data_IF_574870305267
#
_entry.id   IF_574870305267
#
_cell.length_a   1.000
_cell.length_b   1.000
_cell.length_c   1.000
_cell.angle_alpha   90.00
_cell.angle_beta   90.00
_cell.angle_gamma   90.00
#
_symmetry.space_group_name_H-M   'P 1'
#
loop_
_entity.id
_entity.type
_entity.pdbx_description
1 polymer ?
#
# COMPACT_ATOMS: atom_id res chain seq x y z
N UNK A 1 -17.65 -14.26 50.89
CA UNK A 1 -17.12 -15.29 52.07
C UNK A 1 -15.54 -15.14 51.95
N UNK A 2 -14.58 -14.43 52.67
CA UNK A 2 -12.99 -15.37 51.91
C UNK A 2 -12.22 -15.38 50.62
N UNK A 3 -11.54 -14.27 50.73
CA UNK A 3 -10.33 -13.50 50.53
C UNK A 3 -9.36 -14.78 51.43
N UNK A 4 -8.55 -15.08 50.69
CA UNK A 4 -6.97 -15.42 50.80
C UNK A 4 -6.27 -14.41 49.91
N UNK A 5 -5.20 -13.99 50.77
CA UNK A 5 -3.78 -13.04 50.77
C UNK A 5 -2.20 -13.89 50.22
N UNK A 6 -1.67 -13.71 49.16
CA UNK A 6 -0.17 -13.88 49.29
C UNK A 6 0.31 -13.00 48.54
N UNK A 7 0.61 -12.47 48.55
CA UNK A 7 1.73 -11.92 49.43
C UNK A 7 3.26 -11.65 48.47
N UNK A 8 4.05 -10.39 48.84
CA UNK A 8 5.27 -9.69 48.00
C UNK A 8 5.99 -10.54 47.30
N UNK A 9 6.66 -10.33 46.18
CA UNK A 9 8.48 -10.51 46.08
C UNK A 9 8.84 -9.36 45.08
N UNK A 10 9.46 -8.48 46.00
CA UNK A 10 10.54 -6.93 45.71
C UNK A 10 11.23 -7.85 45.25
N UNK A 11 12.03 -7.73 44.12
CA UNK A 11 13.44 -7.46 43.37
C UNK A 11 13.85 -6.60 42.96
N UNK A 12 14.83 -6.02 43.35
CA UNK A 12 15.29 -4.38 43.12
C UNK A 12 17.03 -5.01 42.83
N UNK A 13 17.16 -3.87 41.87
CA UNK A 13 18.49 -3.60 41.33
C UNK A 13 19.14 -4.35 39.98
N UNK A 14 19.65 -3.31 38.93
CA UNK A 14 20.32 -2.67 39.00
C UNK A 14 20.68 -1.39 37.61
N UNK A 15 20.83 0.05 38.11
CA UNK A 15 20.85 0.85 37.42
C UNK A 15 22.13 0.61 36.67
N UNK A 16 22.28 0.61 35.41
CA UNK A 16 23.79 0.67 34.72
C UNK A 16 23.70 2.24 34.08
N UNK A 17 24.47 3.48 34.25
CA UNK A 17 25.00 4.58 34.30
C UNK A 17 26.40 4.14 33.44
N UNK A 18 25.87 4.35 31.66
CA UNK A 18 27.77 4.31 30.50
C UNK A 18 27.63 5.57 30.51
N UNK A 19 28.30 6.74 31.01
CA UNK A 19 29.45 7.62 30.78
C UNK A 19 29.58 7.89 28.97
N UNK A 20 28.89 9.24 29.56
CA UNK A 20 29.54 10.33 28.11
C UNK A 20 30.67 10.30 27.22
N UNK A 21 31.03 9.97 25.78
CA UNK A 21 32.22 10.19 25.29
C UNK A 21 31.93 11.66 24.49
N UNK A 22 32.60 12.68 24.88
CA UNK A 22 32.31 13.94 24.72
C UNK A 22 34.12 14.02 23.47
N UNK A 23 33.64 14.72 22.17
CA UNK A 23 34.49 14.46 21.22
C UNK A 23 34.29 15.10 20.21
N UNK A 24 34.94 16.34 20.36
CA UNK A 24 35.09 17.78 19.30
C UNK A 24 36.14 17.96 18.54
N UNK A 25 36.04 17.87 17.19
CA UNK A 25 37.18 18.41 16.58
C UNK A 25 36.29 19.65 15.34
N UNK A 26 37.39 20.72 15.24
CA UNK A 26 36.93 22.15 15.15
C UNK A 26 37.98 22.05 13.35
N UNK A 27 36.80 22.76 12.02
CA UNK A 27 37.58 23.23 11.14
C UNK A 27 36.44 23.56 10.35
N UNK A 28 36.16 24.60 9.88
CA UNK A 28 37.18 26.24 9.53
C UNK A 28 37.25 26.13 7.76
N UNK A 29 36.92 26.99 7.29
CA UNK A 29 36.73 27.18 6.02
C UNK A 29 36.02 28.06 5.17
N UNK A 30 35.60 29.11 5.41
CA UNK A 30 34.66 30.01 4.31
C UNK A 30 35.29 30.20 2.87
N UNK A 31 34.25 29.63 2.18
CA UNK A 31 34.43 31.19 0.98
C UNK A 31 32.47 30.94 0.17
N UNK A 32 32.43 32.05 0.49
CA UNK A 32 31.48 32.35 -0.22
C UNK A 32 31.98 33.77 -1.65
N UNK A 33 31.90 33.44 -2.71
CA UNK A 33 31.67 34.23 -3.89
C UNK A 33 30.98 33.90 -5.47
N UNK A 34 29.64 34.45 -5.55
CA UNK A 34 29.25 34.90 -6.85
C UNK A 34 29.93 34.63 -8.21
N UNK A 35 29.15 34.20 -9.18
CA UNK A 35 29.31 34.50 -10.73
C UNK A 35 28.48 34.50 -11.53
N UNK A 36 27.53 35.41 -11.82
CA UNK A 36 26.60 35.90 -12.89
C UNK A 36 27.13 35.03 -13.95
N UNK A 37 25.69 35.11 -14.78
CA UNK A 37 25.44 35.14 -16.51
C UNK A 37 24.81 33.72 -16.86
N UNK A 38 24.09 33.46 -17.90
CA UNK A 38 23.34 34.47 -18.93
C UNK A 38 22.03 33.90 -19.21
N UNK A 39 21.17 34.57 -19.41
CA UNK A 39 20.11 34.28 -20.90
C UNK A 39 20.67 34.42 -22.15
N UNK A 40 20.25 33.58 -22.97
CA UNK A 40 19.17 33.65 -23.80
C UNK A 40 18.40 32.53 -24.39
N UNK A 41 17.18 31.94 -24.71
CA UNK A 41 16.50 33.06 -25.71
C UNK A 41 15.06 32.31 -26.28
N UNK A 42 14.13 32.47 -26.56
CA UNK A 42 12.73 32.19 -26.87
C UNK A 42 12.77 31.11 -27.96
N UNK A 43 12.13 30.20 -28.05
CA UNK A 43 11.79 29.49 -29.13
C UNK A 43 9.75 29.13 -29.16
N UNK A 44 9.45 30.33 -30.14
CA UNK A 44 8.25 30.00 -30.37
C UNK A 44 7.68 28.61 -31.28
N UNK A 45 6.79 27.88 -31.23
CA UNK A 45 6.32 26.64 -31.94
C UNK A 45 5.22 27.46 -32.32
N UNK A 46 4.77 27.61 -33.34
CA UNK A 46 3.58 27.77 -34.26
C UNK A 46 2.35 26.83 -34.32
N UNK A 47 1.10 26.97 -33.59
CA UNK A 47 0.40 25.82 -33.57
C UNK A 47 -0.45 26.42 -34.66
N UNK A 48 -0.63 25.43 -35.74
CA UNK A 48 -1.67 25.01 -36.40
C UNK A 48 -2.99 24.06 -36.11
N UNK A 49 -3.39 24.24 -36.63
CA UNK A 49 -4.79 23.25 -37.27
C UNK A 49 -6.37 23.86 -36.57
N UNK A 50 -6.81 24.54 -37.43
CA UNK A 50 -8.29 24.76 -37.66
C UNK A 50 -9.38 23.19 -37.58
N UNK A 51 -10.21 23.68 -37.02
CA UNK A 51 -11.47 22.81 -37.64
C UNK A 51 -12.88 22.97 -37.40
N UNK A 52 -13.59 23.28 -38.26
CA UNK A 52 -14.88 23.84 -38.25
C UNK A 52 -16.19 23.32 -37.46
N UNK A 53 -17.08 23.67 -37.17
CA UNK A 53 -18.46 24.18 -36.57
C UNK A 53 -19.26 22.70 -36.68
N UNK A 54 -20.09 22.38 -36.10
CA UNK A 54 -21.57 21.93 -36.69
C UNK A 54 -21.75 20.54 -35.86
N UNK A 55 -22.83 20.23 -35.22
CA UNK A 55 -24.39 21.04 -35.05
C UNK A 55 -25.12 20.24 -34.24
N UNK A 56 -26.00 20.89 -33.51
CA UNK A 56 -27.18 20.19 -32.46
C UNK A 56 -28.10 19.45 -33.35
N UNK A 57 -28.35 18.13 -33.12
CA UNK A 57 -29.43 16.78 -33.24
C UNK A 57 -29.84 16.01 -32.07
N UNK A 58 -30.94 16.52 -31.87
CA UNK A 58 -31.85 15.73 -30.79
C UNK A 58 -32.37 15.07 -32.03
N UNK A 59 -32.62 13.37 -31.78
CA UNK A 59 -34.00 12.78 -32.00
C UNK A 59 -34.72 12.44 -30.98
N UNK A 60 -35.95 12.61 -30.80
CA UNK A 60 -36.87 12.14 -29.52
C UNK A 60 -37.21 10.57 -30.41
N UNK A 61 -37.29 10.16 -28.68
CA UNK A 61 -37.59 8.65 -29.00
C UNK A 61 -39.02 8.12 -28.63
N UNK A 62 -39.41 7.49 -29.23
CA UNK A 62 -40.82 7.28 -29.20
C UNK A 62 -41.08 6.31 -27.79
N UNK A 63 -42.43 6.24 -27.08
CA UNK A 63 -43.27 4.90 -26.41
C UNK A 63 -43.56 4.14 -27.39
N UNK A 64 -42.77 2.64 -26.72
CA UNK A 64 -43.49 1.80 -27.20
C UNK A 64 -43.73 0.29 -26.06
N UNK A 65 -45.04 0.22 -25.95
CA UNK A 65 -45.09 -0.87 -24.98
C UNK A 65 -45.26 -2.26 -25.46
N UNK A 66 -45.10 -3.54 -25.63
CA UNK A 66 -44.90 -4.71 -25.61
C UNK A 66 -44.09 -5.97 -25.21
N UNK A 67 -44.85 -6.66 -24.36
CA UNK A 67 -44.24 -7.57 -23.97
C UNK A 67 -43.36 -8.72 -24.57
N UNK A 68 -42.93 -9.38 -23.89
CA UNK A 68 -42.42 -11.03 -24.29
C UNK A 68 -41.90 -11.44 -23.47
N UNK A 69 -42.10 -12.45 -22.55
CA UNK A 69 -41.40 -13.28 -21.64
C UNK A 69 -40.74 -14.29 -22.97
N UNK A 70 -39.65 -14.23 -22.43
CA UNK A 70 -38.85 -15.36 -22.98
C UNK A 70 -37.83 -15.33 -22.35
N UNK A 71 -38.20 -17.14 -21.33
CA UNK A 71 -36.63 -17.18 -20.85
C UNK A 71 -35.62 -18.02 -21.97
N UNK A 72 -34.57 -17.23 -22.18
CA UNK A 72 -33.16 -17.51 -23.02
C UNK A 72 -32.15 -17.94 -22.12
N UNK A 73 -31.82 -18.80 -21.80
CA UNK A 73 -30.50 -19.18 -21.21
C UNK A 73 -29.40 -19.14 -22.21
N UNK A 74 -27.71 -19.29 -21.77
CA UNK A 74 -26.44 -19.31 -22.60
C UNK A 74 -26.34 -17.64 -23.86
N UNK A 75 -25.31 -17.08 -23.33
CA UNK A 75 -24.01 -17.50 -22.66
C UNK A 75 -22.65 -16.88 -23.20
N UNK A 76 -21.73 -16.45 -22.29
CA UNK A 76 -20.55 -16.43 -23.11
C UNK A 76 -19.03 -17.37 -22.48
N UNK A 77 -19.61 -18.69 -22.69
CA UNK A 77 -18.43 -19.11 -22.65
C UNK A 77 -16.87 -19.24 -23.29
N UNK A 78 -15.76 -18.62 -22.54
CA UNK A 78 -14.61 -18.98 -22.54
C UNK A 78 -14.15 -20.14 -22.48
N UNK A 79 -13.73 -20.96 -23.22
CA UNK A 79 -13.04 -22.26 -23.13
C UNK A 79 -11.78 -22.11 -23.24
N UNK A 80 -11.33 -21.78 -22.47
CA UNK A 80 -9.89 -21.29 -22.01
C UNK A 80 -9.14 -22.12 -20.92
N UNK A 81 -9.06 -22.88 -21.05
CA UNK A 81 -8.32 -23.51 -19.56
C UNK A 81 -8.90 -23.79 -18.61
N UNK A 82 -8.93 -25.40 -17.72
CA UNK A 82 -9.15 -25.34 -16.96
C UNK A 82 -8.38 -25.10 -15.86
N UNK A 83 -8.38 -23.71 -15.42
CA UNK A 83 -7.61 -22.89 -14.50
C UNK A 83 -8.32 -22.22 -13.35
N UNK A 84 -7.49 -22.59 -12.23
CA UNK A 84 -8.44 -21.97 -11.07
C UNK A 84 -8.53 -20.45 -10.97
N UNK A 85 -9.56 -19.81 -10.39
CA UNK A 85 -10.19 -18.39 -10.88
C UNK A 85 -8.81 -17.91 -10.35
N UNK A 86 -8.68 -16.46 -10.52
CA UNK A 86 -8.06 -15.63 -9.41
C UNK A 86 -8.96 -15.08 -8.20
N UNK A 87 -8.33 -15.09 -7.46
CA UNK A 87 -8.75 -14.38 -5.67
C UNK A 87 -9.48 -13.10 -5.96
N UNK A 88 -10.80 -13.68 -5.77
CA UNK A 88 -11.54 -12.11 -5.60
C UNK A 88 -11.46 -11.66 -3.93
N UNK A 89 -11.68 -10.00 -4.41
CA UNK A 89 -11.41 -9.45 -2.98
C UNK A 89 -12.26 -9.14 -1.84
N UNK A 90 -13.47 -10.06 -2.24
CA UNK A 90 -14.59 -9.64 -1.53
C UNK A 90 -14.64 -10.97 -0.76
N UNK A 91 -14.02 -12.25 -1.20
CA UNK A 91 -13.66 -13.27 -0.52
C UNK A 91 -11.95 -13.57 0.57
N UNK A 92 -11.90 -12.19 0.29
CA UNK A 92 -10.21 -11.95 0.99
C UNK A 92 -10.56 -11.38 2.08
N UNK A 93 -10.15 -12.14 2.95
CA UNK A 93 -9.48 -11.17 4.49
C UNK A 93 -8.14 -10.63 4.64
N UNK A 94 -7.63 -9.57 4.72
CA UNK A 94 -6.51 -9.08 5.04
C UNK A 94 -6.01 -8.92 6.55
N UNK A 95 -5.13 -9.19 6.95
CA UNK A 95 -4.58 -8.99 8.22
C UNK A 95 -3.26 -8.42 8.09
N UNK A 96 -2.65 -7.72 9.26
CA UNK A 96 -1.10 -8.06 9.11
C UNK A 96 -0.94 -8.30 10.66
N UNK A 97 0.17 -9.23 10.43
CA UNK A 97 0.91 -10.30 11.58
C UNK A 97 2.90 -10.01 11.24
N UNK A 98 3.27 -10.67 12.41
CA UNK A 98 4.96 -10.54 12.28
C UNK A 98 5.77 -9.24 12.05
N UNK A 99 5.65 -8.30 13.58
CA UNK A 99 6.65 -6.90 13.29
C UNK A 99 7.89 -6.60 13.37
N UNK A 100 8.68 -7.18 12.85
CA UNK A 100 10.40 -6.70 13.19
C UNK A 100 10.68 -5.27 12.66
N UNK A 101 10.98 -4.82 14.10
CA UNK A 101 12.09 -3.70 13.62
C UNK A 101 13.49 -3.76 13.43
N UNK A 102 13.87 -2.67 12.73
CA UNK A 102 15.77 -2.41 12.73
C UNK A 102 15.98 -0.70 12.37
N UNK A 103 17.18 -0.62 12.03
CA UNK A 103 17.44 0.48 11.98
C UNK A 103 16.80 1.51 10.86
N UNK A 104 15.73 2.11 11.59
CA UNK A 104 15.24 3.10 10.48
C UNK A 104 13.82 2.43 9.57
N UNK A 105 13.62 1.16 10.09
CA UNK A 105 12.51 0.59 9.10
C UNK A 105 11.71 -0.66 10.35
N UNK A 106 10.47 -0.76 9.90
CA UNK A 106 10.04 -1.97 10.27
C UNK A 106 9.66 -2.75 9.21
N UNK A 107 9.31 -4.38 9.48
CA UNK A 107 8.77 -5.58 8.77
C UNK A 107 7.71 -5.51 9.00
N UNK A 108 6.33 -6.06 8.58
CA UNK A 108 5.23 -6.50 8.34
C UNK A 108 4.34 -7.57 7.65
N UNK A 109 4.15 -8.70 8.06
CA UNK A 109 3.63 -9.07 6.75
C UNK A 109 2.03 -9.19 6.87
N UNK A 110 1.71 -8.49 5.34
CA UNK A 110 -0.13 -8.49 4.90
C UNK A 110 -0.27 -9.90 4.52
N UNK A 111 -1.17 -10.91 5.29
CA UNK A 111 -1.80 -12.08 5.42
C UNK A 111 -3.32 -12.09 5.15
N UNK A 112 -3.25 -12.69 3.27
CA UNK A 112 -4.67 -12.71 2.66
C UNK A 112 -5.01 -14.18 2.94
N UNK A 113 -6.03 -14.40 3.61
CA UNK A 113 -7.26 -15.41 3.83
C UNK A 113 -8.02 -15.85 2.77
N UNK A 114 -8.20 -16.82 1.94
CA UNK A 114 -9.50 -17.42 1.01
C UNK A 114 -10.28 -17.53 1.90
N UNK A 115 -12.02 -16.93 2.19
CA UNK A 115 -12.91 -17.15 2.61
C UNK A 115 -13.68 -17.52 2.20
N UNK A 116 -13.49 -18.19 0.90
CA UNK A 116 -14.57 -18.93 -0.26
C UNK A 116 -14.48 -20.32 0.05
N UNK A 117 -14.98 -20.78 -0.72
CA UNK A 117 -15.39 -22.59 -0.60
C UNK A 117 -14.47 -23.21 -1.78
N UNK A 118 -13.95 -22.33 -2.64
CA UNK A 118 -13.21 -22.76 -3.78
C UNK A 118 -11.96 -22.54 -3.61
N UNK A 119 -10.82 -22.85 -4.81
CA UNK A 119 -9.34 -22.06 -4.78
C UNK A 119 -9.37 -21.08 -5.51
N UNK A 120 -8.59 -20.56 -5.42
CA UNK A 120 -8.05 -19.45 -6.14
C UNK A 120 -7.01 -18.83 -6.23
N UNK A 121 -6.29 -17.84 -6.64
CA UNK A 121 -4.96 -17.73 -7.67
C UNK A 121 -5.13 -16.12 -7.09
N UNK A 122 -3.52 -15.79 -6.77
CA UNK A 122 -2.75 -14.77 -6.52
C UNK A 122 -1.44 -14.46 -7.07
N UNK A 123 -1.01 -13.21 -7.89
CA UNK A 123 0.28 -13.59 -8.61
C UNK A 123 0.76 -11.90 -8.41
N UNK A 124 1.82 -11.85 -8.43
CA UNK A 124 2.46 -10.40 -8.19
C UNK A 124 2.26 -9.48 -6.51
N UNK A 125 2.49 -8.50 -6.79
CA UNK A 125 2.47 -7.67 -5.97
C UNK A 125 1.17 -7.14 -5.13
N UNK A 126 1.07 -6.76 -3.97
CA UNK A 126 -0.07 -5.86 -3.56
C UNK A 126 0.17 -4.42 -3.64
N UNK A 127 -0.95 -4.16 -3.61
CA UNK A 127 -0.78 -2.35 -3.34
C UNK A 127 -0.89 -2.53 -1.98
N UNK A 128 -0.08 -1.63 -1.68
CA UNK A 128 0.03 -0.88 -0.53
C UNK A 128 -0.06 0.36 -0.23
N UNK A 129 -0.85 1.31 0.34
CA UNK A 129 -0.62 2.54 0.83
C UNK A 129 -0.99 2.87 2.74
N UNK A 130 -0.68 3.73 3.08
CA UNK A 130 -0.84 4.10 4.37
C UNK A 130 -2.35 4.97 4.54
N UNK A 131 -2.84 4.88 5.24
CA UNK A 131 -4.71 5.73 5.13
C UNK A 131 -5.07 6.08 6.48
N UNK A 132 -5.76 7.18 6.42
CA UNK A 132 -6.09 8.23 7.85
C UNK A 132 -7.11 8.98 7.55
N UNK A 133 -8.19 9.44 8.26
CA UNK A 133 -9.64 10.19 8.56
C UNK A 133 -10.44 9.36 8.85
N UNK A 134 -11.79 9.92 8.03
CA UNK A 134 -12.77 9.48 7.89
C UNK A 134 -14.06 10.25 7.05
N UNK A 135 -13.93 10.05 5.81
CA UNK A 135 -14.00 8.59 5.36
C UNK A 135 -12.49 8.85 5.21
N UNK A 136 -11.72 6.83 5.21
CA UNK A 136 -10.69 6.86 4.95
C UNK A 136 -9.76 7.11 3.23
N UNK A 137 -8.56 8.26 3.64
CA UNK A 137 -8.13 8.75 2.46
C UNK A 137 -6.62 8.24 2.23
N UNK A 138 -6.41 8.21 1.30
CA UNK A 138 -4.64 7.79 1.49
C UNK A 138 -3.62 8.88 1.69
N UNK A 139 -2.13 8.69 2.25
CA UNK A 139 -1.36 9.27 3.19
C UNK A 139 -0.07 9.29 2.34
N UNK A 140 0.74 9.99 1.89
CA UNK A 140 1.89 9.79 1.08
C UNK A 140 1.96 9.13 0.10
N UNK A 141 3.09 9.04 -0.68
CA UNK A 141 3.17 7.49 -1.90
C UNK A 141 2.82 5.79 -1.36
N UNK A 142 1.75 5.54 -2.51
CA UNK A 142 2.18 4.28 -2.08
C UNK A 142 3.46 3.43 -2.36
N UNK A 143 3.21 1.99 -2.19
CA UNK A 143 4.53 0.85 -1.57
C UNK A 143 4.97 1.08 -3.24
N UNK A 144 6.44 0.81 -3.52
CA UNK A 144 7.23 0.13 -4.29
C UNK A 144 7.17 -0.79 -3.88
N UNK A 145 7.85 -1.84 -5.66
CA UNK A 145 7.82 -2.90 -5.39
C UNK A 145 9.30 -3.45 -5.04
N UNK A 146 9.50 -4.44 -4.31
CA UNK A 146 10.81 -5.06 -3.95
C UNK A 146 11.30 -6.25 -4.74
N UNK A 147 12.22 -6.43 -5.47
CA UNK A 147 12.30 -7.25 -6.03
C UNK A 147 13.06 -8.24 -5.61
N UNK A 148 13.01 -8.52 -4.28
CA UNK A 148 13.78 -9.39 -3.49
C UNK A 148 13.40 -10.59 -3.93
N UNK A 149 12.25 -11.02 -4.01
CA UNK A 149 10.86 -11.93 -4.31
C UNK A 149 10.53 -12.03 -5.72
N UNK A 150 10.98 -13.51 -5.87
CA UNK A 150 10.82 -13.26 -7.99
C UNK A 150 9.16 -13.59 -7.45
N UNK A 151 8.17 -13.08 -8.52
CA UNK A 151 6.68 -13.20 -8.49
C UNK A 151 6.47 -14.75 -8.74
N UNK A 152 5.31 -15.49 -8.00
CA UNK A 152 5.33 -17.24 -8.02
C UNK A 152 3.53 -16.96 -8.42
N UNK A 153 2.96 -17.82 -8.81
CA UNK A 153 1.61 -18.29 -8.84
C UNK A 153 1.54 -18.52 -7.63
N UNK A 154 0.85 -18.14 -6.76
CA UNK A 154 0.19 -18.43 -5.83
C UNK A 154 -1.35 -19.02 -5.41
N UNK A 155 -1.68 -20.27 -4.95
CA UNK A 155 -2.96 -20.89 -5.27
C UNK A 155 -3.33 -21.04 -3.74
N UNK A 156 -4.22 -20.23 -3.74
CA UNK A 156 -4.74 -20.45 -2.28
C UNK A 156 -6.28 -21.39 -2.27
N UNK A 157 -6.31 -22.69 -1.31
CA UNK A 157 -7.18 -23.83 -1.05
C UNK A 157 -8.46 -22.85 -0.23
N UNK A 158 -9.82 -23.41 0.10
CA UNK A 158 -10.57 -22.53 1.11
C UNK A 158 -9.96 -22.64 2.23
N UNK A 159 -9.99 -21.72 3.03
CA UNK A 159 -9.26 -21.02 4.23
C UNK A 159 -8.02 -20.81 4.18
N UNK A 160 -6.95 -21.30 3.09
CA UNK A 160 -5.52 -21.33 2.69
C UNK A 160 -5.01 -19.31 3.15
N UNK A 161 -3.86 -19.51 3.21
CA UNK A 161 -3.15 -17.93 3.53
C UNK A 161 -2.00 -17.68 2.29
N UNK A 162 -1.72 -16.27 2.07
CA UNK A 162 -0.70 -16.21 1.39
C UNK A 162 -0.32 -14.69 2.12
N UNK A 163 0.95 -14.50 1.66
CA UNK A 163 1.47 -13.21 2.60
C UNK A 163 2.19 -12.59 1.97
N UNK A 164 2.46 -11.33 2.20
CA UNK A 164 3.33 -10.17 1.27
C UNK A 164 3.88 -9.69 2.54
N UNK A 165 5.51 -9.06 2.58
CA UNK A 165 6.40 -9.02 3.15
C UNK A 165 6.30 -7.46 2.98
N UNK A 166 5.93 -6.28 3.99
CA UNK A 166 5.81 -4.50 3.71
C UNK A 166 7.16 -4.12 4.30
N UNK A 167 8.15 -3.80 4.15
CA UNK A 167 8.36 -2.74 4.39
C UNK A 167 8.23 -1.52 4.66
N UNK A 168 8.55 -0.39 5.96
CA UNK A 168 7.97 0.43 6.37
C UNK A 168 9.36 1.22 6.83
N UNK A 169 10.04 2.17 6.09
CA UNK A 169 10.98 2.89 6.28
C UNK A 169 10.07 4.35 7.03
N UNK A 170 10.78 4.58 8.87
CA UNK A 170 10.40 5.85 9.50
C UNK A 170 10.41 6.58 8.86
N UNK A 171 9.42 7.70 9.20
CA UNK A 171 9.15 8.80 8.50
C UNK A 171 10.22 10.01 8.77
N UNK A 172 10.78 9.88 10.39
CA UNK A 172 11.73 10.75 11.21
C UNK A 172 13.00 10.37 10.20
N UNK A 173 13.21 9.35 9.17
CA UNK A 173 14.79 9.06 8.61
C UNK A 173 14.76 10.43 7.62
N UNK A 174 13.21 11.21 7.12
CA UNK A 174 13.48 12.28 6.08
C UNK A 174 13.03 13.86 6.42
N UNK A 175 13.50 14.55 5.84
CA UNK A 175 13.73 16.26 5.69
C UNK A 175 12.30 16.36 5.92
N UNK A 176 11.93 17.34 6.61
CA UNK A 176 10.82 17.80 6.80
C UNK A 176 10.21 18.49 6.04
N UNK A 177 11.47 18.99 4.58
CA UNK A 177 10.68 19.64 3.89
C UNK A 177 10.43 18.53 2.58
N UNK A 178 10.63 17.55 2.70
CA UNK A 178 9.92 15.95 1.55
C UNK A 178 9.20 15.62 2.10
N UNK A 179 9.51 15.15 3.35
CA UNK A 179 8.25 14.36 4.60
C UNK A 179 7.90 15.05 5.44
N UNK A 180 6.51 15.11 5.46
CA UNK A 180 5.17 15.84 6.69
C UNK A 180 4.71 14.53 7.01
N UNK A 181 5.72 13.92 8.37
CA UNK A 181 5.10 13.04 9.02
C UNK A 181 3.80 13.17 9.95
N UNK A 182 2.69 12.01 9.63
CA UNK A 182 1.59 12.34 9.41
C UNK A 182 0.59 11.05 10.41
N UNK A 183 0.38 10.91 11.17
CA UNK A 183 -0.28 9.49 12.00
C UNK A 183 -1.24 8.97 10.94
N UNK A 184 -1.45 7.51 10.75
CA UNK A 184 -2.32 6.73 9.64
C UNK A 184 -2.80 5.72 10.78
N UNK A 185 -4.01 5.40 10.81
CA UNK A 185 -4.60 4.43 11.46
C UNK A 185 -5.01 3.24 10.73
N UNK A 186 -4.67 3.14 9.27
CA UNK A 186 -5.08 2.56 8.41
C UNK A 186 -4.13 2.05 7.28
N UNK A 187 -3.75 0.61 6.84
CA UNK A 187 -3.60 0.39 5.64
C UNK A 187 -4.68 0.08 4.42
N UNK A 188 -4.38 0.72 3.19
CA UNK A 188 -4.96 0.31 2.38
C UNK A 188 -4.27 -0.65 1.45
N UNK A 189 -5.25 -1.85 1.68
CA UNK A 189 -4.68 -2.92 0.52
C UNK A 189 -5.41 -3.50 -0.91
N UNK A 190 -4.35 -3.08 -1.72
CA UNK A 190 -5.31 -4.03 -3.23
C UNK A 190 -4.50 -5.14 -2.92
N UNK A 191 -5.08 -6.37 -3.15
CA UNK A 191 -4.53 -7.97 -3.60
C UNK A 191 -4.38 -7.88 -4.71
N UNK A 192 -3.31 -8.18 -5.20
CA UNK A 192 -2.96 -8.57 -6.57
C UNK A 192 -4.17 -9.15 -7.34
N UNK A 193 -3.87 -8.94 -8.40
CA UNK A 193 -4.95 -8.55 -10.11
C UNK A 193 -6.21 -8.30 -9.47
N UNK A 194 -6.56 -8.10 -8.30
CA UNK A 194 -7.84 -7.12 -8.17
C UNK A 194 -7.87 -5.94 -8.03
N UNK A 195 -8.95 -4.96 -8.40
CA UNK A 195 -8.99 -3.62 -7.83
C UNK A 195 -9.51 -3.22 -6.85
N UNK A 196 -10.50 -4.05 -5.83
CA UNK A 196 -10.89 -4.10 -4.71
C UNK A 196 -10.08 -3.79 -3.55
N UNK A 197 -10.41 -2.72 -2.80
CA UNK A 197 -9.13 -2.23 -1.76
C UNK A 197 -9.59 -3.16 -0.07
N UNK A 198 -8.61 -3.64 0.41
CA UNK A 198 -8.77 -4.14 1.85
C UNK A 198 -8.30 -3.15 2.65
N UNK A 199 -9.20 -2.29 3.22
CA UNK A 199 -8.58 -1.83 5.13
C UNK A 199 -8.17 -2.18 6.08
N UNK A 200 -6.88 -2.33 6.66
CA UNK A 200 -6.45 -3.29 7.42
C UNK A 200 -6.24 -2.25 8.83
N UNK A 201 -6.74 -2.46 9.92
CA UNK A 201 -6.23 -1.51 11.08
C UNK A 201 -4.94 -1.57 11.18
N UNK A 202 -4.50 -0.47 11.28
CA UNK A 202 -2.65 -0.29 11.96
C UNK A 202 -2.07 0.86 11.69
N UNK A 203 -1.69 1.15 12.97
CA UNK A 203 -1.34 2.52 13.48
C UNK A 203 0.44 2.55 13.42
N UNK A 204 0.28 3.73 12.61
CA UNK A 204 1.77 3.80 11.82
C UNK A 204 1.74 5.54 12.28
N UNK A 205 3.10 5.95 11.73
CA UNK A 205 3.28 7.51 10.94
C UNK A 205 3.76 7.33 9.89
N UNK A 206 2.64 7.75 8.84
CA UNK A 206 3.48 8.14 7.42
C UNK A 206 3.93 9.32 6.92
N UNK A 207 4.49 9.10 6.17
CA UNK A 207 5.62 10.53 5.39
C UNK A 207 4.18 11.08 4.16
N UNK A 208 4.00 12.38 4.99
CA UNK A 208 3.24 12.98 3.87
C UNK A 208 3.97 13.67 2.71
N UNK A 209 4.66 13.59 2.00
CA UNK A 209 5.27 13.50 0.88
C UNK A 209 5.60 13.54 -0.26
N UNK A 210 6.56 13.55 -1.51
CA UNK A 210 6.93 12.74 -2.77
C UNK A 210 7.87 11.91 -2.12
N UNK A 211 7.77 10.84 -1.43
CA UNK A 211 8.64 9.69 -0.88
C UNK A 211 8.20 8.69 -0.62
N UNK A 212 8.51 7.71 -1.36
CA UNK A 212 8.50 6.07 -1.16
C UNK A 212 9.33 5.95 0.07
N UNK A 213 7.98 5.35 1.08
CA UNK A 213 8.75 4.86 2.26
C UNK A 213 8.21 3.36 2.23
N UNK A 214 7.23 2.86 1.73
CA UNK A 214 7.01 1.62 1.53
C UNK A 214 7.28 0.70 0.71
N UNK A 215 8.10 -0.47 0.92
CA UNK A 215 8.01 -1.32 -0.11
C UNK A 215 7.45 -2.87 -0.14
N UNK A 216 7.14 -3.20 -0.90
CA UNK A 216 6.37 -4.59 -0.83
C UNK A 216 7.03 -6.04 -1.61
N UNK A 217 7.25 -6.68 -1.20
CA UNK A 217 7.40 -8.42 -1.56
C UNK A 217 6.18 -8.82 -2.54
N UNK A 218 6.79 -9.70 -3.50
CA UNK A 218 5.70 -10.55 -4.19
C UNK A 218 4.90 -11.41 -2.99
N UNK A 219 3.84 -11.52 -3.48
CA UNK A 219 3.31 -12.53 -2.27
C UNK A 219 3.66 -14.08 -2.81
N UNK A 220 3.63 -14.71 -1.35
CA UNK A 220 4.20 -16.02 -0.92
C UNK A 220 3.16 -16.83 -0.10
N UNK A 221 3.14 -18.43 -0.78
CA UNK A 221 2.34 -19.04 0.23
C UNK A 221 2.52 -19.09 1.21
N UNK A 222 1.31 -19.37 2.58
CA UNK A 222 1.79 -19.53 4.18
C UNK A 222 1.30 -17.87 4.20
N UNK A 223 0.86 -17.85 5.94
CA UNK A 223 0.91 -16.75 6.66
C UNK A 223 2.18 -15.95 7.09
N UNK A 224 3.45 -15.69 6.60
CA UNK A 224 4.42 -15.13 6.91
C UNK A 224 5.16 -15.73 8.13
N UNK A 225 6.41 -14.96 8.50
CA UNK A 225 7.25 -15.08 9.43
C UNK A 225 7.39 -14.89 10.96
#
# INVERSE_FOLDING_TARGET
MKQVISALGVAAGTLVLCTACVGGSSGGGNAASTASGSHPAATAGTGGAGTAAAASATPANATGTAGGTSTAGSGSGGSGSSGVATCSARYLNGSVSGEQGTAGSIYVDIVFKNLNNEPCTMYGYPGVSFGAGTPVQQVGQPAARSPQVTPSLVTLQPGGHAYAVLQIGDAANWPPTTCQPTPTTYLQVYPPNTSNLLYIAFDSTACKGDVVTLHVEAVRPGTGS
#
